data_IF_110867054079
#
_entry.id   IF_110867054079
#
_cell.length_a   1.000
_cell.length_b   1.000
_cell.length_c   1.000
_cell.angle_alpha   90.00
_cell.angle_beta   90.00
_cell.angle_gamma   90.00
#
_symmetry.space_group_name_H-M   'P 1'
#
loop_
_entity.id
_entity.type
_entity.pdbx_description
1 polymer ?
#
# COMPACT_ATOMS: atom_id res chain seq x y z
N UNK A 1 -1.22 7.46 -15.90
CA UNK A 1 -0.37 7.47 -15.06
C UNK A 1 -1.54 7.10 -14.04
N UNK A 2 -2.24 8.53 -13.21
CA UNK A 2 -3.05 8.50 -12.25
C UNK A 2 -4.62 8.20 -12.45
N UNK A 3 -5.14 8.17 -13.62
CA UNK A 3 -6.68 7.20 -13.99
C UNK A 3 -6.09 6.01 -13.60
N UNK A 4 -5.01 5.14 -14.40
CA UNK A 4 -4.56 3.91 -13.78
C UNK A 4 -4.31 3.44 -12.44
N UNK A 5 -3.58 4.39 -11.87
CA UNK A 5 -3.55 4.61 -10.04
C UNK A 5 -4.84 4.18 -9.28
N UNK A 6 -6.29 5.49 -9.64
CA UNK A 6 -7.01 5.66 -9.27
C UNK A 6 -7.93 4.60 -9.29
N UNK A 7 -8.08 3.48 -10.65
CA UNK A 7 -9.00 2.52 -11.28
C UNK A 7 -8.29 1.30 -10.14
N UNK A 8 -6.98 1.23 -9.95
CA UNK A 8 -6.42 0.04 -9.20
C UNK A 8 -6.60 0.50 -7.35
N UNK A 9 -6.73 1.42 -7.34
CA UNK A 9 -7.28 1.72 -5.64
C UNK A 9 -8.80 1.38 -5.82
N UNK A 10 -9.27 1.60 -6.11
CA UNK A 10 -11.19 1.35 -6.54
C UNK A 10 -11.16 0.20 -6.14
N UNK A 11 -10.40 -0.89 -7.81
CA UNK A 11 -10.63 -2.38 -7.90
C UNK A 11 -9.89 -2.93 -6.85
N UNK A 12 -8.90 -2.59 -5.70
CA UNK A 12 -8.39 -3.06 -4.62
C UNK A 12 -9.14 -2.61 -3.33
N UNK A 13 -9.65 -1.99 -3.62
CA UNK A 13 -10.64 -1.63 -2.00
C UNK A 13 -11.90 -2.16 -2.24
N UNK A 14 -12.36 -2.62 -3.59
CA UNK A 14 -13.71 -3.55 -3.38
C UNK A 14 -13.64 -4.69 -3.07
N UNK A 15 -12.10 -5.42 -3.53
CA UNK A 15 -11.74 -6.66 -3.83
C UNK A 15 -10.84 -7.68 -2.65
N UNK A 16 -10.00 -6.32 -1.78
CA UNK A 16 -9.05 -6.74 -1.08
C UNK A 16 -9.85 -7.69 -0.12
N UNK A 17 -10.94 -7.34 0.96
CA UNK A 17 -11.32 -8.31 2.10
C UNK A 17 -11.58 -9.80 1.51
N UNK A 18 -12.10 -10.13 0.39
CA UNK A 18 -12.54 -11.84 0.04
C UNK A 18 -11.16 -12.01 -0.63
N UNK A 19 -10.11 -11.09 -1.10
CA UNK A 19 -9.10 -12.14 -0.99
C UNK A 19 -8.49 -12.17 -0.19
N UNK A 20 -8.08 -11.39 0.87
CA UNK A 20 -7.91 -11.37 1.75
C UNK A 20 -8.34 -12.59 3.27
N UNK A 21 -8.90 -13.70 3.12
CA UNK A 21 -9.84 -14.69 3.04
C UNK A 21 -8.56 -15.65 2.70
N UNK A 22 -8.55 -15.87 1.31
CA UNK A 22 -8.22 -16.70 0.53
C UNK A 22 -6.77 -16.64 1.27
N UNK A 23 -5.97 -15.44 0.89
CA UNK A 23 -4.34 -15.30 1.39
C UNK A 23 -4.17 -16.23 2.54
N UNK A 24 -5.12 -15.62 3.38
CA UNK A 24 -4.61 -16.22 4.69
C UNK A 24 -4.30 -17.78 4.64
N UNK A 25 -5.00 -18.75 3.88
CA UNK A 25 -4.90 -20.11 3.77
C UNK A 25 -3.72 -20.34 3.13
N UNK A 26 -2.61 -19.27 2.61
CA UNK A 26 -1.33 -19.51 2.22
C UNK A 26 -0.64 -18.90 2.23
N UNK A 27 -0.49 -17.72 2.85
CA UNK A 27 0.62 -17.12 3.45
C UNK A 27 0.63 -17.08 4.94
N UNK A 28 1.36 -18.02 5.74
CA UNK A 28 1.47 -17.59 7.03
C UNK A 28 2.20 -16.23 7.68
N UNK A 29 1.52 -15.74 8.92
CA UNK A 29 1.71 -15.03 9.79
C UNK A 29 2.39 -15.18 10.95
N UNK A 30 3.10 -14.41 11.39
CA UNK A 30 4.22 -15.03 12.65
C UNK A 30 2.77 -13.46 13.47
N UNK A 31 2.12 -14.74 14.20
CA UNK A 31 1.12 -14.30 15.30
C UNK A 31 1.78 -13.77 16.35
N UNK A 32 1.45 -12.67 16.81
CA UNK A 32 1.62 -12.03 18.32
C UNK A 32 1.44 -13.00 19.69
N UNK A 33 2.67 -13.48 19.99
CA UNK A 33 2.64 -14.16 20.94
C UNK A 33 3.15 -13.34 22.50
N UNK A 34 3.01 -14.01 23.59
CA UNK A 34 3.68 -12.99 24.81
C UNK A 34 4.37 -12.64 24.78
N UNK A 35 5.24 -11.14 24.96
CA UNK A 35 6.32 -10.80 24.59
C UNK A 35 6.31 -10.15 23.59
N UNK A 36 5.62 -9.92 22.39
CA UNK A 36 5.76 -9.45 21.14
C UNK A 36 5.26 -7.83 21.39
N UNK A 37 5.93 -7.01 20.86
CA UNK A 37 5.93 -5.85 20.81
C UNK A 37 5.71 -4.41 19.28
N UNK A 38 5.44 -3.96 19.15
CA UNK A 38 5.15 -3.19 17.58
C UNK A 38 5.46 -1.61 18.18
N UNK A 39 6.01 -0.90 17.05
CA UNK A 39 6.21 0.61 17.65
C UNK A 39 5.14 1.81 16.82
N UNK A 40 4.47 0.81 16.13
CA UNK A 40 3.94 1.38 14.96
C UNK A 40 1.88 1.22 15.18
N UNK A 41 1.75 0.49 16.10
CA UNK A 41 0.40 0.26 16.36
C UNK A 41 0.27 -0.24 18.30
N UNK A 42 -0.72 0.43 18.71
CA UNK A 42 -1.06 0.25 19.51
C UNK A 42 -0.82 -1.20 20.35
N UNK A 43 -1.11 -1.45 21.65
CA UNK A 43 -0.38 -2.47 22.13
C UNK A 43 -2.06 -3.72 22.39
N UNK A 44 -2.90 -2.86 22.62
CA UNK A 44 -4.46 -3.98 21.86
C UNK A 44 -4.81 -4.17 21.04
N UNK A 45 -4.04 -3.30 19.88
CA UNK A 45 -4.53 -3.89 18.50
C UNK A 45 -3.61 -5.20 18.31
N UNK A 46 -2.71 -5.67 19.02
CA UNK A 46 -1.64 -6.53 18.23
C UNK A 46 -1.96 -8.12 17.95
N UNK A 47 -2.98 -8.30 18.80
CA UNK A 47 -3.92 -9.37 18.95
C UNK A 47 -4.44 -9.75 17.13
N UNK A 48 -4.96 -8.81 16.35
CA UNK A 48 -5.66 -8.14 15.83
C UNK A 48 -4.99 -7.86 13.98
N UNK A 49 -3.43 -7.81 14.39
CA UNK A 49 -2.36 -6.88 13.64
C UNK A 49 -2.33 -8.61 11.96
N UNK A 50 -2.43 -9.31 12.54
CA UNK A 50 -3.25 -10.76 11.53
C UNK A 50 -3.96 -9.72 10.23
N UNK A 51 -5.45 -9.61 10.64
CA UNK A 51 -6.18 -9.79 10.07
C UNK A 51 -5.57 -8.28 9.31
N UNK A 52 -4.87 -7.07 9.55
CA UNK A 52 -4.66 -5.83 8.86
C UNK A 52 -3.17 -6.38 8.13
N UNK A 53 -2.71 -7.09 8.46
CA UNK A 53 -1.49 -7.80 7.78
C UNK A 53 -2.04 -8.56 6.59
N UNK A 54 -3.08 -9.29 6.77
CA UNK A 54 -3.59 -10.20 5.41
C UNK A 54 -4.65 -9.40 4.58
N UNK A 55 -5.09 -8.30 4.95
CA UNK A 55 -6.07 -7.28 4.20
C UNK A 55 -4.71 -6.22 3.45
N UNK A 56 -3.89 -5.69 4.06
CA UNK A 56 -2.55 -5.23 3.52
C UNK A 56 -2.24 -5.83 2.38
N UNK A 57 -1.48 -6.63 2.70
CA UNK A 57 -1.63 -7.88 1.38
C UNK A 57 -2.20 -8.06 0.38
N UNK A 58 -2.99 -8.47 0.73
CA UNK A 58 -4.25 -8.15 -0.19
C UNK A 58 -5.00 -7.51 -0.89
N UNK A 59 -5.08 -6.05 -0.64
CA UNK A 59 -4.96 -4.64 -1.27
C UNK A 59 -3.70 -4.61 -2.21
N UNK A 60 -2.65 -4.64 -1.91
CA UNK A 60 -1.26 -4.63 -2.45
C UNK A 60 -1.48 -5.27 -3.65
N UNK A 61 -1.34 -6.54 -3.66
CA UNK A 61 -1.52 -7.31 -4.68
C UNK A 61 -2.53 -7.27 -5.77
N UNK A 62 -3.87 -7.07 -5.52
CA UNK A 62 -5.17 -6.73 -6.52
C UNK A 62 -4.27 -4.99 -7.19
N UNK A 63 -3.87 -4.46 -6.14
CA UNK A 63 -3.65 -2.70 -6.71
C UNK A 63 -2.59 -3.07 -7.41
N UNK A 64 -1.21 -3.85 -7.58
CA UNK A 64 -0.71 -4.42 -8.13
C UNK A 64 -0.47 -4.93 -9.68
N UNK A 65 -1.38 -5.90 -9.54
CA UNK A 65 -1.89 -6.44 -10.42
C UNK A 65 -2.60 -5.91 -11.44
N UNK A 66 -4.05 -5.08 -10.64
CA UNK A 66 -4.67 -4.46 -11.70
C UNK A 66 -4.09 -2.99 -12.80
N UNK A 67 -2.89 -2.90 -11.70
CA UNK A 67 -1.94 -1.67 -11.99
C UNK A 67 -0.67 -2.36 -13.26
N UNK A 68 -0.22 -3.42 -13.06
CA UNK A 68 0.53 -4.01 -14.07
C UNK A 68 -0.29 -4.32 -15.41
N UNK A 69 -1.39 -5.08 -15.41
CA UNK A 69 -2.62 -5.22 -16.50
C UNK A 69 -2.73 -4.10 -17.20
N UNK A 70 -3.04 -3.15 -16.28
CA UNK A 70 -3.51 -1.73 -17.10
C UNK A 70 -1.96 -0.92 -17.78
N UNK A 71 -1.00 -0.87 -17.05
CA UNK A 71 0.00 -0.65 -18.16
C UNK A 71 0.25 -1.57 -18.94
N UNK A 72 -0.01 -2.79 -18.95
CA UNK A 72 0.64 -3.68 -20.18
C UNK A 72 -0.53 -3.06 -21.41
N UNK A 73 -1.81 -3.17 -20.92
CA UNK A 73 -3.16 -2.65 -21.94
C UNK A 73 -2.37 -1.13 -22.26
N UNK A 74 -2.21 -0.47 -21.49
CA UNK A 74 -1.59 1.14 -22.12
C UNK A 74 -0.31 1.47 -23.19
N UNK A 75 0.34 0.06 -23.32
CA UNK A 75 1.34 0.03 -24.41
C UNK A 75 0.45 0.36 -25.89
N UNK A 76 -0.41 -0.54 -25.99
CA UNK A 76 -1.18 -0.95 -27.23
C UNK A 76 -1.43 0.32 -27.31
N UNK A 77 -2.46 1.48 -26.21
CA UNK A 77 -3.01 2.60 -26.55
C UNK A 77 -1.80 3.35 -26.90
N UNK A 78 -0.58 3.32 -26.61
CA UNK A 78 0.31 4.17 -26.84
C UNK A 78 1.01 4.28 -28.60
N UNK A 79 0.57 2.73 -29.06
CA UNK A 79 0.49 2.80 -30.69
C UNK A 79 -0.59 3.82 -31.13
N UNK A 80 -1.20 4.29 -30.52
CA UNK A 80 -2.22 5.25 -31.24
C UNK A 80 -0.85 6.79 -31.02
N UNK A 81 -1.15 7.34 -32.19
CA UNK A 81 -0.25 8.87 -32.08
C UNK A 81 -1.27 9.69 -31.83
N UNK A 82 -0.45 10.24 -30.35
CA UNK A 82 -1.31 11.59 -29.86
C UNK A 82 -0.89 12.66 -30.47
N UNK A 83 -1.51 13.72 -30.09
CA UNK A 83 -1.51 14.49 -30.54
C UNK A 83 -0.28 15.77 -29.82
N UNK A 84 0.33 16.46 -30.40
CA UNK A 84 1.93 17.04 -29.81
C UNK A 84 1.96 17.95 -28.82
N UNK A 85 0.06 18.56 -28.78
CA UNK A 85 -0.36 19.06 -28.62
C UNK A 85 -0.04 19.02 -26.78
N UNK A 86 0.26 17.88 -26.10
CA UNK A 86 0.40 17.01 -24.70
C UNK A 86 1.87 17.24 -23.92
N UNK A 87 2.90 17.45 -24.97
CA UNK A 87 4.28 17.35 -24.70
C UNK A 87 4.57 18.74 -24.56
N UNK A 88 3.98 19.21 -23.26
CA UNK A 88 4.32 20.26 -22.55
C UNK A 88 4.97 20.20 -21.47
N UNK A 89 6.15 21.32 -20.99
CA UNK A 89 6.86 21.34 -20.26
C UNK A 89 6.37 21.30 -18.73
N UNK A 90 4.98 21.88 -18.97
CA UNK A 90 3.94 22.00 -17.50
C UNK A 90 3.00 20.48 -17.70
N UNK A 91 2.76 19.61 -18.57
CA UNK A 91 2.50 18.37 -18.41
C UNK A 91 3.31 17.27 -17.78
N UNK A 92 4.73 18.01 -18.64
CA UNK A 92 5.73 16.75 -17.90
C UNK A 92 5.92 17.04 -16.31
N UNK A 93 6.11 18.09 -16.18
CA UNK A 93 6.26 18.10 -14.51
C UNK A 93 5.03 17.64 -13.54
N UNK A 94 3.57 17.85 -13.96
CA UNK A 94 2.66 16.79 -13.21
C UNK A 94 2.91 15.69 -13.13
N UNK A 95 2.75 15.27 -14.28
CA UNK A 95 2.92 13.97 -14.93
C UNK A 95 4.30 13.48 -13.77
N UNK A 96 5.67 13.92 -13.88
CA UNK A 96 6.62 13.53 -12.69
C UNK A 96 6.07 13.78 -11.32
N UNK A 97 5.47 14.59 -10.84
CA UNK A 97 5.04 15.06 -9.10
C UNK A 97 4.10 13.74 -9.32
N UNK A 98 2.77 13.15 -9.81
CA UNK A 98 2.04 12.15 -9.93
C UNK A 98 2.72 11.01 -9.98
N UNK A 99 3.80 10.62 -10.55
CA UNK A 99 4.95 9.43 -10.47
C UNK A 99 5.50 9.24 -9.50
N UNK A 100 6.08 10.28 -8.88
CA UNK A 100 6.64 10.53 -7.13
C UNK A 100 5.48 10.02 -6.23
N UNK A 101 4.48 10.62 -6.32
CA UNK A 101 3.21 10.74 -5.62
C UNK A 101 2.53 9.04 -5.38
N UNK A 102 2.47 8.47 -6.50
CA UNK A 102 2.57 6.87 -6.74
C UNK A 102 3.40 5.94 -6.15
N UNK A 103 4.91 6.18 -6.23
CA UNK A 103 5.97 5.40 -5.69
C UNK A 103 5.74 6.18 -4.24
N UNK A 104 5.74 6.51 -3.36
CA UNK A 104 5.65 7.43 -2.04
C UNK A 104 4.65 6.06 -1.93
N UNK A 105 3.55 6.26 -2.50
CA UNK A 105 2.25 5.55 -1.76
C UNK A 105 2.53 4.19 -1.81
N UNK A 106 2.53 3.47 -2.94
CA UNK A 106 3.17 1.88 -2.76
C UNK A 106 4.37 1.52 -1.63
N UNK A 107 5.75 2.18 -1.53
CA UNK A 107 6.43 1.67 -0.68
C UNK A 107 5.63 1.80 0.99
N UNK A 108 4.93 3.37 0.99
CA UNK A 108 4.10 3.32 2.46
C UNK A 108 3.45 2.21 2.34
N UNK A 109 2.63 1.66 1.26
CA UNK A 109 2.06 0.35 1.35
C UNK A 109 2.10 -0.64 2.08
N UNK A 110 3.60 -0.81 1.29
CA UNK A 110 4.75 -1.85 1.66
C UNK A 110 5.18 -1.88 3.14
N UNK A 111 5.51 -0.80 3.50
CA UNK A 111 6.44 -0.38 4.88
C UNK A 111 4.92 -0.81 6.05
N UNK A 112 3.50 -0.13 5.71
CA UNK A 112 2.79 -0.13 6.73
C UNK A 112 2.45 -1.44 6.83
N UNK A 113 2.69 -2.81 5.76
CA UNK A 113 2.06 -4.54 5.99
C UNK A 113 3.58 -5.15 6.79
N UNK A 114 5.13 -4.45 6.77
CA UNK A 114 5.49 -5.20 6.88
C UNK A 114 5.58 -4.44 9.02
N UNK A 115 5.32 -3.37 8.97
CA UNK A 115 5.13 -2.65 10.33
C UNK A 115 4.00 -3.00 11.29
N UNK A 116 2.90 -3.84 10.47
CA UNK A 116 1.75 -5.14 11.07
C UNK A 116 2.50 -6.30 11.54
N UNK A 117 3.81 -6.88 10.94
CA UNK A 117 4.64 -7.97 11.40
C UNK A 117 5.24 -8.17 12.81
N UNK A 118 4.68 -8.47 14.28
CA UNK A 118 5.50 -8.42 15.35
C UNK A 118 6.57 -9.18 15.61
N UNK A 119 7.63 -9.12 14.72
CA UNK A 119 9.02 -9.73 14.56
C UNK A 119 9.79 -8.79 15.18
N UNK A 120 10.40 -8.50 16.49
CA UNK A 120 11.42 -8.15 16.98
C UNK A 120 12.53 -7.63 15.83
N UNK A 121 13.28 -8.20 15.38
CA UNK A 121 14.18 -7.77 13.89
C UNK A 121 13.61 -7.10 13.03
N UNK A 122 12.03 -6.87 12.72
CA UNK A 122 11.50 -6.13 11.32
C UNK A 122 11.41 -4.61 12.26
N UNK A 123 10.66 -4.59 13.47
CA UNK A 123 10.19 -3.83 14.32
C UNK A 123 11.44 -2.95 14.74
N UNK A 124 12.51 -3.20 15.11
CA UNK A 124 13.65 -2.53 15.10
C UNK A 124 14.52 -2.11 13.85
N UNK A 125 14.17 -2.64 13.14
CA UNK A 125 14.60 -2.05 11.73
C UNK A 125 13.49 -0.85 11.17
N UNK A 126 12.41 -1.06 11.15
CA UNK A 126 11.57 -0.36 10.88
C UNK A 126 11.97 1.01 11.93
N UNK A 127 12.18 1.10 13.34
CA UNK A 127 11.94 2.03 13.82
C UNK A 127 13.24 2.38 14.22
N UNK A 128 14.56 1.72 13.60
CA UNK A 128 15.90 2.80 13.44
C UNK A 128 15.71 3.99 12.62
N UNK A 129 15.08 3.85 11.68
CA UNK A 129 15.25 4.30 10.59
C UNK A 129 14.38 5.76 10.53
N UNK A 130 14.86 7.05 10.59
CA UNK A 130 14.01 8.05 10.64
C UNK A 130 13.28 8.43 9.71
N UNK A 131 13.74 7.90 8.53
CA UNK A 131 13.71 8.38 6.46
C UNK A 131 12.06 7.05 6.97
N UNK A 132 11.89 5.67 7.45
CA UNK A 132 10.66 4.87 7.08
C UNK A 132 9.62 5.15 8.17
N UNK A 133 10.12 5.82 9.97
CA UNK A 133 9.26 6.66 10.90
C UNK A 133 8.45 7.84 9.90
N UNK A 134 9.07 8.46 9.15
CA UNK A 134 8.61 9.59 8.62
C UNK A 134 7.55 9.24 7.89
N UNK A 135 7.71 8.53 6.69
CA UNK A 135 7.16 7.54 5.93
C UNK A 135 5.37 6.59 6.10
N UNK A 136 6.07 6.91 7.66
CA UNK A 136 4.46 5.38 7.70
C UNK A 136 3.85 6.36 8.58
N UNK A 137 4.11 6.87 9.43
CA UNK A 137 3.20 8.32 10.21
C UNK A 137 3.43 9.84 9.73
N UNK A 138 3.99 10.17 8.65
CA UNK A 138 3.97 11.40 8.33
C UNK A 138 3.54 11.68 6.64
N UNK A 139 3.39 11.15 6.05
CA UNK A 139 3.00 11.53 4.81
C UNK A 139 1.39 11.29 4.60
N UNK A 140 1.62 12.84 4.49
CA UNK A 140 0.56 13.09 4.18
C UNK A 140 -0.99 12.81 3.04
N UNK A 141 -1.80 12.53 3.80
CA UNK A 141 -3.10 12.29 3.03
C UNK A 141 -2.72 10.64 2.94
N UNK A 142 -1.89 9.94 2.36
CA UNK A 142 -1.99 8.34 2.48
C UNK A 142 -1.42 7.87 3.75
N UNK A 143 -0.94 8.17 4.37
CA UNK A 143 -0.85 7.38 5.64
C UNK A 143 -2.31 7.14 6.78
N UNK A 144 -3.06 8.61 6.44
CA UNK A 144 -4.84 8.53 6.98
C UNK A 144 -5.21 7.43 6.03
N UNK A 145 -4.97 7.49 4.85
CA UNK A 145 -6.03 6.68 3.73
C UNK A 145 -5.61 5.16 4.33
N UNK A 146 -4.88 4.69 4.59
CA UNK A 146 -4.21 3.75 4.49
C UNK A 146 -4.44 2.88 6.21
N UNK A 147 -4.91 3.66 7.21
CA UNK A 147 -4.50 3.68 8.46
C UNK A 147 -6.50 3.18 8.93
N UNK A 148 -6.67 4.53 7.99
CA UNK A 148 -8.67 4.35 7.60
C UNK A 148 -8.75 2.70 7.22
N UNK A 149 -8.57 3.12 6.08
CA UNK A 149 -8.87 1.62 5.21
C UNK A 149 -8.35 -0.03 5.37
N UNK A 150 -7.20 -0.08 6.22
CA UNK A 150 -6.54 -0.84 6.99
C UNK A 150 -6.92 -1.36 8.74
N UNK A 151 -6.72 -0.02 9.26
CA UNK A 151 -6.66 -0.35 10.51
C UNK A 151 -8.13 -0.47 11.36
N UNK A 152 -8.26 1.12 10.81
CA UNK A 152 -9.96 1.81 11.44
C UNK A 152 -11.33 0.48 11.03
N UNK A 153 -11.36 0.01 9.38
CA UNK A 153 -12.52 -0.71 9.01
C UNK A 153 -11.93 -1.92 9.76
N UNK A 154 -10.85 -2.94 9.66
CA UNK A 154 -11.15 -4.28 10.50
C UNK A 154 -10.75 -4.44 11.67
N UNK A 155 -10.26 -3.14 12.29
CA UNK A 155 -9.77 -3.70 13.99
C UNK A 155 -11.03 -2.80 15.10
N UNK A 156 -11.38 -2.16 14.10
CA UNK A 156 -12.08 -0.94 14.25
C UNK A 156 -14.06 -0.84 14.51
#
# INVERSE_FOLDING_TARGET
YAAMTIVSMLVAGALYQDLAKSISLWVPYASAVKGSSTYFFASSQLFHLDKVFYAGLAYLLVFSLVYIVGRFLGIFVNLIPYPNKWDTKVFNMVSGAIAVFISLFVIEMGLTILATVPMSFIQERLNSSLLIRFIINHTPVTSSILHDLWVTKIIG
#
